data_IF_734277299136
#
_entry.id   IF_734277299136
#
_cell.length_a   1.000
_cell.length_b   1.000
_cell.length_c   1.000
_cell.angle_alpha   90.00
_cell.angle_beta   90.00
_cell.angle_gamma   90.00
#
_symmetry.space_group_name_H-M   'P 1'
#
loop_
_entity.id
_entity.type
_entity.pdbx_description
1 polymer ?
#
# COMPACT_ATOMS: atom_id res chain seq x y z
N UNK A 1 18.69 -14.96 -1.98
CA UNK A 1 18.55 -14.55 -1.02
C UNK A 1 17.73 -13.04 -1.60
N UNK A 2 16.95 -12.21 -0.98
CA UNK A 2 16.34 -11.16 -1.50
C UNK A 2 17.22 -9.89 -0.32
N UNK A 3 17.41 -9.73 0.97
CA UNK A 3 17.96 -8.95 1.74
C UNK A 3 19.09 -9.48 1.88
N UNK A 4 20.59 -8.82 2.01
CA UNK A 4 21.95 -8.51 2.28
C UNK A 4 22.09 -9.20 3.60
N UNK A 5 23.08 -9.73 3.73
CA UNK A 5 23.18 -10.07 5.87
C UNK A 5 23.32 -8.83 6.57
N UNK A 6 24.10 -8.10 5.87
CA UNK A 6 24.34 -6.43 6.78
C UNK A 6 22.75 -5.65 7.40
N UNK A 7 21.90 -5.84 6.12
CA UNK A 7 20.47 -5.34 6.33
C UNK A 7 19.68 -5.74 7.36
N UNK A 8 19.99 -7.44 6.94
CA UNK A 8 19.14 -8.18 8.28
C UNK A 8 19.97 -8.04 9.19
N UNK A 9 20.95 -7.81 9.68
CA UNK A 9 21.77 -7.78 11.13
C UNK A 9 21.10 -6.36 11.67
N UNK A 10 21.27 -5.01 10.63
CA UNK A 10 21.00 -3.70 10.89
C UNK A 10 19.20 -4.09 11.54
N UNK A 11 18.63 -4.70 10.71
CA UNK A 11 16.61 -4.52 10.81
C UNK A 11 16.51 -5.44 12.22
N UNK A 12 17.26 -6.53 12.27
CA UNK A 12 16.89 -7.89 12.97
C UNK A 12 17.50 -6.80 14.87
N UNK A 13 18.91 -6.17 14.65
CA UNK A 13 18.96 -5.32 15.90
C UNK A 13 18.38 -4.11 16.33
N UNK A 14 17.42 -3.88 15.31
CA UNK A 14 16.86 -2.52 15.59
C UNK A 14 15.45 -3.36 16.03
N UNK A 15 15.07 -4.72 16.42
CA UNK A 15 13.57 -4.94 16.44
C UNK A 15 12.62 -4.36 16.73
N UNK A 16 12.33 -3.47 14.95
CA UNK A 16 11.35 -2.49 15.04
C UNK A 16 10.09 -3.47 14.42
N UNK A 17 8.78 -3.03 14.27
CA UNK A 17 7.87 -3.27 13.39
C UNK A 17 8.24 -3.37 11.97
N UNK A 18 7.93 -4.14 10.99
CA UNK A 18 8.06 -3.74 9.90
C UNK A 18 6.88 -3.90 9.05
N UNK A 19 6.53 -2.87 7.91
CA UNK A 19 5.82 -2.74 6.74
C UNK A 19 6.24 -3.12 5.56
N UNK A 20 5.34 -4.20 5.24
CA UNK A 20 5.36 -4.60 3.74
C UNK A 20 4.20 -3.71 2.87
N UNK A 21 4.93 -2.83 1.67
CA UNK A 21 3.88 -2.19 1.12
C UNK A 21 3.60 -2.53 -0.39
N UNK A 22 2.28 -2.43 -0.30
CA UNK A 22 1.99 -3.29 -2.23
C UNK A 22 1.96 -1.69 -2.57
N UNK A 23 1.94 -2.00 -3.60
CA UNK A 23 1.83 -1.04 -4.93
C UNK A 23 0.54 -0.36 -5.05
N UNK A 24 -0.49 -0.46 -4.64
CA UNK A 24 -2.07 -0.47 -4.49
C UNK A 24 -2.12 0.12 -3.45
N UNK A 25 -1.63 0.28 -2.26
CA UNK A 25 -1.60 0.60 -0.94
C UNK A 25 -0.91 1.90 -1.15
N UNK A 26 -0.15 2.21 -1.82
CA UNK A 26 1.01 3.28 -1.48
C UNK A 26 0.43 4.64 -2.82
N UNK A 27 -0.08 4.17 -3.80
CA UNK A 27 -1.12 4.83 -4.85
C UNK A 27 -2.28 5.09 -4.09
N UNK A 28 -2.95 4.36 -3.35
CA UNK A 28 -3.99 4.78 -2.62
C UNK A 28 -3.85 6.75 -2.00
N UNK A 29 -2.42 6.60 -1.72
CA UNK A 29 -2.27 8.39 -1.18
C UNK A 29 -2.47 9.20 -1.90
N UNK A 30 -2.51 8.79 -3.57
CA UNK A 30 -2.40 10.02 -4.42
C UNK A 30 -3.61 9.80 -5.59
N UNK A 31 -4.23 8.53 -4.82
CA UNK A 31 -5.29 8.65 -5.85
C UNK A 31 -6.59 9.44 -5.54
N UNK A 32 -7.83 9.37 -6.39
CA UNK A 32 -8.82 10.42 -6.21
C UNK A 32 -9.46 9.92 -4.95
N UNK A 33 -9.57 11.21 -4.32
CA UNK A 33 -10.35 11.21 -3.08
C UNK A 33 -11.55 11.88 -2.53
N UNK A 34 -12.25 11.49 -4.09
CA UNK A 34 -13.69 11.71 -4.22
C UNK A 34 -14.71 9.71 -3.96
N UNK A 35 -13.74 9.06 -4.45
CA UNK A 35 -13.64 7.75 -3.94
C UNK A 35 -14.21 7.91 -2.94
N UNK A 36 -15.56 7.25 -2.43
CA UNK A 36 -15.98 6.48 -0.94
C UNK A 36 -15.16 5.63 -0.38
N UNK A 37 -14.13 5.19 -0.99
CA UNK A 37 -12.90 4.38 -0.22
C UNK A 37 -11.64 5.31 0.20
N UNK A 38 -11.55 6.60 -0.04
CA UNK A 38 -10.90 7.82 0.73
C UNK A 38 -11.72 8.39 2.18
N UNK A 39 -11.22 7.73 3.11
CA UNK A 39 -11.75 7.52 3.98
C UNK A 39 -9.95 8.89 5.39
N UNK A 40 -10.97 9.36 5.87
CA UNK A 40 -9.54 10.21 6.50
C UNK A 40 -9.37 9.41 7.58
N UNK A 41 -9.54 8.34 8.24
CA UNK A 41 -9.51 7.34 9.19
C UNK A 41 -7.74 6.72 8.94
N UNK A 42 -7.53 6.36 7.52
CA UNK A 42 -6.83 5.56 6.64
C UNK A 42 -5.77 6.79 6.51
N UNK A 43 -6.45 7.90 5.97
CA UNK A 43 -5.32 8.25 5.72
C UNK A 43 -4.18 9.07 6.57
N UNK A 44 -5.05 9.12 7.98
CA UNK A 44 -4.49 9.33 9.28
C UNK A 44 -3.75 8.79 9.36
N UNK A 45 -3.68 6.92 9.43
CA UNK A 45 -3.05 6.09 9.78
C UNK A 45 -1.58 6.04 8.68
N UNK A 46 -2.02 6.37 7.74
CA UNK A 46 -0.52 6.22 6.54
C UNK A 46 0.05 7.55 6.84
N UNK A 47 -0.29 8.39 7.28
CA UNK A 47 0.54 9.60 7.92
C UNK A 47 1.07 9.47 9.81
N UNK A 48 0.59 8.72 10.01
CA UNK A 48 1.04 8.31 11.77
C UNK A 48 2.37 6.99 11.33
N UNK A 49 2.24 6.27 10.48
CA UNK A 49 3.20 5.26 9.72
C UNK A 49 4.02 5.99 9.32
N UNK A 50 4.46 6.46 8.38
CA UNK A 50 5.51 7.17 7.67
C UNK A 50 5.87 7.92 8.72
N UNK A 51 4.96 8.74 9.51
CA UNK A 51 5.61 9.57 10.71
C UNK A 51 7.24 8.86 11.84
N UNK A 52 6.56 7.62 11.86
CA UNK A 52 6.58 6.44 12.59
C UNK A 52 7.98 5.66 11.78
N UNK A 53 7.80 5.53 10.56
CA UNK A 53 9.00 5.03 9.72
C UNK A 53 10.44 6.26 9.26
N UNK A 54 10.03 7.45 9.70
CA UNK A 54 10.57 8.75 9.45
C UNK A 54 11.53 8.78 10.53
N UNK A 55 11.16 8.62 11.82
CA UNK A 55 11.57 8.28 12.98
C UNK A 55 12.79 7.41 13.16
N UNK A 56 12.78 6.51 12.19
CA UNK A 56 14.02 5.17 12.09
C UNK A 56 13.94 4.62 12.92
N UNK A 57 13.51 4.81 14.27
CA UNK A 57 13.39 3.43 14.99
C UNK A 57 12.10 2.94 15.33
N UNK A 58 10.79 3.43 15.15
CA UNK A 58 9.56 3.00 15.18
C UNK A 58 9.23 2.08 14.50
N UNK A 59 9.48 2.10 12.96
CA UNK A 59 8.47 1.35 11.95
C UNK A 59 9.83 1.14 10.69
N UNK A 60 9.78 0.01 10.34
CA UNK A 60 10.82 -0.50 9.32
C UNK A 60 9.73 -0.29 8.39
N UNK A 61 9.83 0.03 6.60
CA UNK A 61 9.27 0.38 5.80
C UNK A 61 9.89 -0.66 4.50
N UNK A 62 9.69 -1.54 3.93
CA UNK A 62 9.63 -2.78 3.20
C UNK A 62 9.40 -2.38 1.56
N UNK A 63 9.78 -2.09 0.67
CA UNK A 63 9.34 -1.45 -0.79
C UNK A 63 10.11 -3.03 -1.45
N UNK A 64 9.31 -3.99 -2.49
CA UNK A 64 9.95 -4.60 -3.52
C UNK A 64 10.20 -3.94 -4.74
N UNK A 65 11.10 -4.00 -5.38
CA UNK A 65 11.78 -3.20 -6.78
C UNK A 65 10.75 -3.24 -7.35
N UNK A 66 9.62 -4.66 -7.14
CA UNK A 66 8.55 -4.36 -8.17
C UNK A 66 7.53 -3.68 -8.24
N UNK A 67 7.31 -3.03 -6.68
CA UNK A 67 6.43 -1.57 -6.81
C UNK A 67 7.28 -0.67 -7.04
N UNK A 68 8.55 -0.49 -6.32
CA UNK A 68 9.22 0.69 -7.13
C UNK A 68 9.05 0.99 -8.36
N UNK A 69 8.80 -0.07 -9.65
CA UNK A 69 8.92 0.38 -11.27
C UNK A 69 7.16 0.58 -11.34
N UNK A 70 6.70 -0.62 -10.48
CA UNK A 70 5.05 0.01 -10.73
C UNK A 70 4.98 1.62 -10.43
N UNK A 71 5.36 2.13 -9.46
CA UNK A 71 5.22 3.39 -8.92
C UNK A 71 5.60 4.31 -9.95
N UNK A 72 7.00 3.90 -10.44
CA UNK A 72 7.11 4.88 -11.31
C UNK A 72 6.70 4.65 -12.78
N UNK A 73 5.84 3.74 -13.35
CA UNK A 73 5.35 3.92 -14.51
C UNK A 73 3.78 4.09 -14.57
N UNK A 74 2.94 4.22 -13.14
CA UNK A 74 2.18 4.65 -12.66
C UNK A 74 1.81 6.43 -12.29
N UNK A 75 2.54 6.14 -11.68
CA UNK A 75 2.49 7.98 -10.82
C UNK A 75 1.98 8.87 -11.60
N UNK A 76 2.52 9.16 -12.74
CA UNK A 76 2.06 9.99 -13.66
C UNK A 76 0.62 9.71 -13.54
N UNK A 77 0.17 9.05 -13.86
CA UNK A 77 -1.28 8.83 -14.47
C UNK A 77 -1.85 8.85 -14.06
N UNK A 78 -1.85 8.07 -12.36
CA UNK A 78 -2.81 8.22 -11.19
C UNK A 78 -3.08 9.72 -10.94
N UNK A 79 -1.84 11.09 -10.96
CA UNK A 79 -1.90 11.90 -10.57
C UNK A 79 -3.25 13.04 -11.70
N UNK A 80 -2.85 12.61 -13.04
CA UNK A 80 -3.64 13.32 -13.87
C UNK A 80 -5.07 12.77 -13.25
N UNK A 81 -5.38 11.58 -13.20
CA UNK A 81 -6.52 11.38 -12.95
C UNK A 81 -7.34 11.57 -11.93
N UNK A 82 -6.62 11.67 -10.48
CA UNK A 82 -6.80 12.40 -9.45
C UNK A 82 -7.56 14.16 -9.67
N UNK A 83 -6.34 14.67 -10.41
CA UNK A 83 -6.51 15.99 -10.55
C UNK A 83 -7.90 16.38 -11.23
N UNK A 84 -7.98 15.46 -12.38
CA UNK A 84 -9.45 15.56 -13.00
C UNK A 84 -10.47 15.30 -12.33
N UNK A 85 -10.69 14.26 -11.44
CA UNK A 85 -11.90 13.55 -10.59
C UNK A 85 -11.88 15.02 -9.53
N UNK A 86 -10.85 15.40 -9.23
CA UNK A 86 -11.30 16.76 -8.59
C UNK A 86 -11.93 18.12 -9.24
N UNK A 87 -11.35 18.23 -10.11
CA UNK A 87 -11.88 19.31 -11.31
C UNK A 87 -13.26 18.32 -11.40
N UNK A 88 -13.61 17.63 -11.57
CA UNK A 88 -14.84 17.33 -11.76
C UNK A 88 -15.71 17.76 -11.21
N UNK A 89 -15.53 17.16 -9.40
CA UNK A 89 -16.29 17.46 -8.37
C UNK A 89 -16.28 18.81 -8.25
N UNK A 90 -15.54 19.64 -8.09
CA UNK A 90 -15.80 21.12 -7.67
C UNK A 90 -16.82 21.62 -8.59
N UNK A 91 -16.62 21.46 -10.63
CA UNK A 91 -17.94 21.98 -11.30
C UNK A 91 -19.10 21.54 -11.11
N UNK A 92 -19.28 20.07 -10.23
CA UNK A 92 -20.39 19.54 -9.99
C UNK A 92 -20.79 20.45 -9.02
N UNK A 93 -20.05 20.20 -7.70
CA UNK A 93 -20.31 20.96 -6.49
C UNK A 93 -20.75 22.80 -6.76
N UNK A 94 -20.39 22.88 -7.45
CA UNK A 94 -20.56 24.37 -8.25
C UNK A 94 -21.73 24.85 -8.81
N UNK A 95 -22.32 23.85 -9.72
CA UNK A 95 -23.72 24.00 -10.09
C UNK A 95 -24.62 23.70 -9.04
N UNK A 96 -24.32 22.97 -8.41
CA UNK A 96 -25.41 22.44 -7.28
C UNK A 96 -25.60 23.57 -6.38
N UNK A 97 -24.38 24.33 -6.05
CA UNK A 97 -24.49 25.94 -5.68
C UNK A 97 -25.65 26.53 -6.33
N UNK A 98 -24.72 26.95 -7.34
CA UNK A 98 -25.42 27.96 -7.97
C UNK A 98 -27.35 27.78 -8.00
N UNK A 99 -27.48 26.43 -9.10
CA UNK A 99 -29.19 26.10 -8.31
C UNK A 99 -29.76 26.56 -7.11
N UNK A 100 -28.85 25.42 -6.12
CA UNK A 100 -29.01 26.24 -4.67
C UNK A 100 -29.85 27.59 -4.49
N UNK A 101 -29.16 28.44 -4.98
CA UNK A 101 -28.79 30.06 -4.61
C UNK A 101 -30.05 30.32 -5.06
N UNK A 102 -30.37 30.01 -6.90
CA UNK A 102 -31.65 30.27 -7.58
C UNK A 102 -33.12 30.38 -6.35
N UNK A 103 -32.57 29.28 -5.82
CA UNK A 103 -33.91 28.41 -4.93
C UNK A 103 -34.01 29.42 -3.71
N UNK A 104 -33.45 30.30 -3.46
CA UNK A 104 -32.98 31.36 -2.24
C UNK A 104 -32.31 30.59 -0.84
N UNK A 105 -31.54 29.62 -1.39
CA UNK A 105 -30.22 29.32 -0.53
C UNK A 105 -29.09 30.70 -0.42
N UNK A 106 -28.81 30.43 0.81
CA UNK A 106 -27.94 31.32 1.65
C UNK A 106 -26.63 30.60 1.95
N UNK A 107 -25.49 31.32 1.97
CA UNK A 107 -23.87 30.99 2.38
C UNK A 107 -23.07 30.99 1.06
N UNK A 108 -21.97 30.25 1.43
CA UNK A 108 -20.53 30.40 0.24
C UNK A 108 -20.33 28.79 0.40
N UNK A 109 -19.76 27.75 -0.31
CA UNK A 109 -19.47 26.89 -0.55
C UNK A 109 -17.87 27.02 -0.99
N UNK A 110 -16.66 26.97 0.44
CA UNK A 110 -15.76 27.00 0.11
C UNK A 110 -14.81 25.92 -0.12
N UNK A 111 -14.54 25.29 -1.63
CA UNK A 111 -13.67 24.66 -2.39
C UNK A 111 -12.12 24.92 -2.34
N UNK A 112 -11.66 25.74 -2.10
CA UNK A 112 -10.17 26.52 -2.20
C UNK A 112 -9.24 25.57 -1.33
N UNK A 113 -9.81 24.52 -0.44
CA UNK A 113 -8.83 23.91 0.49
C UNK A 113 -8.45 22.89 -0.21
N UNK A 114 -8.98 21.85 -1.40
CA UNK A 114 -9.36 20.98 -2.19
C UNK A 114 -7.83 21.33 -3.13
N UNK A 115 -7.47 22.71 -3.79
CA UNK A 115 -6.42 23.06 -4.47
C UNK A 115 -5.38 22.79 -3.78
N UNK A 116 -4.49 22.49 -5.03
CA UNK A 116 -3.00 21.81 -4.66
C UNK A 116 -3.18 20.55 -3.70
N UNK A 117 -3.92 19.87 -3.42
CA UNK A 117 -4.24 18.74 -3.01
C UNK A 117 -3.48 17.24 -3.21
N UNK A 118 -3.37 17.05 -4.73
CA UNK A 118 -2.62 16.46 -5.63
C UNK A 118 -1.04 16.14 -5.59
N UNK A 119 -0.80 17.84 -5.28
CA UNK A 119 0.92 18.16 -5.18
C UNK A 119 0.92 17.82 -3.62
N UNK A 120 0.10 17.94 -2.67
CA UNK A 120 0.57 17.64 -1.48
C UNK A 120 0.34 16.27 -0.91
N UNK A 121 -0.14 15.86 -1.69
CA UNK A 121 -0.35 14.20 -1.75
C UNK A 121 0.77 13.37 -2.47
N UNK A 122 0.88 14.01 -3.23
CA UNK A 122 2.37 13.75 -4.28
C UNK A 122 4.05 13.69 -3.26
N UNK A 123 3.84 14.75 -2.05
CA UNK A 123 4.84 15.12 -1.51
C UNK A 123 4.48 13.55 -0.12
N UNK A 124 3.56 13.41 -0.14
CA UNK A 124 3.32 12.34 1.00
C UNK A 124 3.85 11.15 0.17
N UNK A 125 3.46 10.49 -1.26
CA UNK A 125 4.04 9.75 -2.07
C UNK A 125 5.41 9.40 -1.87
N UNK A 126 6.26 10.71 -2.06
CA UNK A 126 7.47 10.97 -2.00
C UNK A 126 8.27 10.58 -1.14
N UNK A 127 7.43 10.83 0.37
CA UNK A 127 8.69 10.59 1.67
C UNK A 127 8.04 9.26 2.10
N UNK A 128 7.24 8.57 1.62
CA UNK A 128 7.02 6.88 1.72
C UNK A 128 8.23 6.14 0.45
N UNK A 129 8.59 6.72 -0.54
CA UNK A 129 9.20 6.53 -0.92
C UNK A 129 10.97 6.16 -0.43
N UNK A 130 11.41 7.31 -0.26
CA UNK A 130 12.19 8.26 0.65
C UNK A 130 12.65 7.34 1.83
N UNK A 131 11.78 6.99 2.65
CA UNK A 131 11.81 5.98 3.68
C UNK A 131 12.19 4.55 3.64
N UNK A 132 11.84 4.11 2.44
CA UNK A 132 11.01 2.57 2.23
C UNK A 132 12.59 1.90 2.14
N UNK A 133 13.06 0.97 2.83
CA UNK A 133 14.40 -0.04 2.22
C UNK A 133 13.79 -0.97 0.98
N UNK A 134 14.94 -0.88 0.10
CA UNK A 134 14.06 -1.96 -1.19
C UNK A 134 14.34 -3.14 -1.01
N UNK A 135 13.66 -3.96 -0.91
CA UNK A 135 13.49 -5.42 -1.18
C UNK A 135 13.86 -5.72 -2.89
N UNK A 136 14.96 -6.00 -2.81
CA UNK A 136 15.64 -6.37 -4.47
C UNK A 136 15.41 -7.93 -5.26
N UNK A 137 14.92 -7.80 -6.29
CA UNK A 137 14.68 -9.34 -7.14
C UNK A 137 15.62 -10.14 -7.03
N UNK A 138 15.27 -11.21 -7.12
CA UNK A 138 15.84 -12.85 -6.88
C UNK A 138 15.51 -13.54 -8.05
N UNK A 139 16.16 -14.35 -8.49
CA UNK A 139 15.87 -15.28 -9.85
C UNK A 139 14.59 -16.35 -8.99
N UNK A 140 15.00 -16.52 -7.52
CA UNK A 140 14.50 -17.67 -6.31
C UNK A 140 12.80 -17.26 -6.52
N UNK A 141 13.11 -15.19 -6.01
CA UNK A 141 11.36 -15.33 -5.71
C UNK A 141 10.42 -15.04 -7.29
N UNK A 142 10.88 -14.85 -8.93
CA UNK A 142 10.86 -15.41 -9.86
C UNK A 142 9.96 -16.38 -9.92
N UNK A 143 11.05 -17.35 -9.93
CA UNK A 143 10.31 -18.61 -10.08
C UNK A 143 9.37 -19.33 -9.41
N UNK A 144 9.14 -18.89 -7.96
CA UNK A 144 8.03 -19.01 -7.26
C UNK A 144 6.52 -17.94 -7.68
N UNK A 145 7.12 -16.65 -7.84
CA UNK A 145 5.99 -16.48 -8.45
C UNK A 145 5.34 -16.80 -9.54
N UNK A 146 6.36 -17.46 -10.51
CA UNK A 146 5.76 -17.98 -11.61
C UNK A 146 5.05 -19.51 -11.41
N UNK A 147 5.58 -20.08 -10.42
CA UNK A 147 4.63 -21.45 -10.24
C UNK A 147 3.40 -20.66 -9.15
N UNK A 148 2.88 -19.57 -8.69
CA UNK A 148 1.83 -19.42 -8.31
C UNK A 148 0.78 -19.00 -9.89
N UNK A 149 1.39 -18.11 -10.31
CA UNK A 149 0.65 -18.29 -11.71
C UNK A 149 0.48 -19.50 -12.24
N UNK A 150 0.81 -20.42 -12.22
CA UNK A 150 0.42 -21.56 -13.19
C UNK A 150 -0.17 -22.62 -12.12
N UNK A 151 -0.18 -22.39 -10.43
CA UNK A 151 -1.13 -23.06 -9.48
C UNK A 151 -2.62 -22.08 -9.39
N UNK A 152 -2.59 -21.21 -10.25
CA UNK A 152 -4.09 -20.06 -10.01
C UNK A 152 -3.73 -19.93 -8.42
N UNK A 153 -2.96 -19.29 -7.59
CA UNK A 153 -2.74 -19.35 -5.88
C UNK A 153 -2.32 -17.67 -5.91
N UNK A 154 -3.34 -17.33 -4.96
CA UNK A 154 -3.38 -15.73 -4.91
C UNK A 154 -1.62 -15.35 -4.76
N UNK A 155 -1.68 -14.17 -5.38
CA UNK A 155 -2.51 -13.07 -5.63
C UNK A 155 -3.44 -13.76 -7.23
N UNK A 156 -2.73 -14.72 -7.60
CA UNK A 156 -2.94 -15.19 -9.06
C UNK A 156 -4.25 -15.54 -9.61
N UNK A 157 -4.95 -15.73 -10.55
CA UNK A 157 -5.85 -16.12 -11.39
C UNK A 157 -6.14 -16.89 -12.46
N UNK A 158 -6.91 -17.63 -12.50
CA UNK A 158 -7.17 -17.71 -13.96
C UNK A 158 -7.52 -16.86 -15.00
N UNK A 159 -6.86 -16.51 -16.06
CA UNK A 159 -7.03 -15.80 -17.15
C UNK A 159 -6.51 -14.07 -16.81
N UNK A 160 -6.05 -13.92 -15.55
CA UNK A 160 -5.74 -12.38 -15.16
C UNK A 160 -3.94 -12.47 -15.35
N UNK A 161 -3.12 -11.77 -15.51
CA UNK A 161 -2.15 -10.76 -15.45
C UNK A 161 -1.86 -10.68 -14.26
N UNK A 162 -1.45 -11.36 -13.36
CA UNK A 162 -1.05 -11.20 -11.79
C UNK A 162 0.13 -11.74 -11.35
N UNK A 163 1.23 -11.75 -12.56
CA UNK A 163 2.89 -12.36 -12.14
C UNK A 163 3.42 -11.24 -11.24
N UNK A 164 3.33 -9.53 -11.77
CA UNK A 164 3.82 -8.57 -10.98
C UNK A 164 3.28 -8.89 -9.33
N UNK A 165 2.05 -9.01 -9.43
CA UNK A 165 1.53 -9.31 -7.94
C UNK A 165 2.08 -10.54 -7.17
N UNK A 166 2.24 -11.35 -7.87
CA UNK A 166 2.93 -12.74 -7.53
C UNK A 166 4.49 -12.45 -7.13
N UNK A 167 5.04 -11.65 -7.74
CA UNK A 167 6.81 -11.62 -7.46
C UNK A 167 6.68 -10.14 -6.04
N UNK A 168 5.99 -9.69 -6.04
CA UNK A 168 5.08 -8.66 -5.02
C UNK A 168 5.64 -9.65 -3.67
N UNK A 169 4.29 -10.14 -3.29
CA UNK A 169 4.24 -11.04 -2.32
C UNK A 169 5.01 -12.14 -1.90
N UNK A 170 6.06 -12.54 -3.51
CA UNK A 170 6.86 -13.80 -2.82
C UNK A 170 8.06 -12.84 -2.07
N UNK A 171 8.75 -11.84 -2.31
CA UNK A 171 9.70 -11.02 -1.93
C UNK A 171 9.24 -10.52 -1.08
N UNK A 172 8.36 -10.60 -0.58
CA UNK A 172 8.04 -10.13 1.29
C UNK A 172 8.19 -11.21 2.07
N UNK A 173 7.51 -12.64 1.35
CA UNK A 173 7.60 -13.97 1.81
C UNK A 173 9.13 -14.29 2.20
N UNK A 174 10.06 -14.27 1.30
CA UNK A 174 11.42 -14.03 1.07
C UNK A 174 11.89 -13.46 2.23
N UNK A 175 11.77 -11.98 2.19
CA UNK A 175 11.84 -10.80 3.08
C UNK A 175 11.94 -11.39 4.48
N UNK A 176 10.96 -12.11 4.76
CA UNK A 176 9.77 -12.26 6.79
C UNK A 176 10.60 -13.02 6.76
N UNK A 177 10.73 -14.44 6.09
CA UNK A 177 11.34 -15.49 5.98
C UNK A 177 13.05 -15.33 6.82
N UNK A 178 13.75 -14.72 6.10
CA UNK A 178 15.14 -14.37 5.94
C UNK A 178 15.27 -13.23 7.57
N UNK A 179 14.36 -12.28 8.06
CA UNK A 179 13.96 -11.58 8.99
C UNK A 179 13.99 -12.75 10.42
N UNK A 180 12.98 -13.50 10.20
CA UNK A 180 12.60 -14.57 11.05
C UNK A 180 13.71 -15.62 11.47
N UNK A 181 14.37 -16.01 10.41
CA UNK A 181 15.29 -16.50 10.53
C UNK A 181 16.70 -16.56 11.44
N UNK A 182 16.89 -14.75 10.66
CA UNK A 182 17.88 -14.24 11.73
C UNK A 182 17.29 -13.27 13.09
N UNK A 183 16.35 -13.91 13.63
CA UNK A 183 15.86 -13.69 14.94
C UNK A 183 14.98 -12.51 15.30
N UNK A 184 14.61 -11.87 14.21
CA UNK A 184 13.53 -11.00 14.51
C UNK A 184 11.80 -11.59 15.12
N UNK A 185 11.52 -10.63 15.90
CA UNK A 185 10.81 -10.90 16.64
C UNK A 185 9.27 -10.37 16.69
N UNK A 186 9.73 -9.04 16.46
CA UNK A 186 8.62 -7.21 16.11
C UNK A 186 7.56 -8.16 14.62
N UNK A 187 6.36 -7.95 14.45
CA UNK A 187 5.51 -8.02 14.08
C UNK A 187 5.52 -7.81 12.45
N UNK A 188 5.61 -8.14 11.45
CA UNK A 188 5.79 -7.93 10.26
C UNK A 188 4.06 -7.74 9.48
N UNK A 189 3.91 -6.69 8.85
CA UNK A 189 2.20 -6.45 8.10
C UNK A 189 2.85 -6.25 6.54
N UNK A 190 2.01 -6.89 6.04
CA UNK A 190 1.35 -6.50 4.74
C UNK A 190 0.68 -6.06 3.94
N UNK A 191 0.80 -5.10 3.78
CA UNK A 191 -0.44 -3.90 3.48
C UNK A 191 -0.59 -3.44 2.01
N UNK A 192 -1.77 -4.21 1.72
CA UNK A 192 -2.38 -4.58 0.46
C UNK A 192 -3.81 -3.87 0.60
N UNK A 193 -3.96 -2.94 -0.63
CA UNK A 193 -5.41 -2.36 -0.74
C UNK A 193 -6.41 -3.28 -1.81
N UNK A 194 -5.81 -4.35 -2.49
CA UNK A 194 -5.91 -4.84 -3.68
C UNK A 194 -6.74 -6.30 -2.83
N UNK A 195 -7.59 -6.05 -2.00
CA UNK A 195 -8.54 -6.91 -1.33
C UNK A 195 -9.46 -8.33 -2.38
N UNK A 196 -9.90 -8.34 -3.31
CA UNK A 196 -9.98 -8.36 -3.99
C UNK A 196 -9.06 -9.72 -4.94
N UNK A 197 -8.03 -9.78 -4.53
CA UNK A 197 -7.38 -10.81 -5.07
C UNK A 197 -6.72 -11.72 -4.28
N UNK A 198 -6.60 -11.06 -2.99
CA UNK A 198 -6.07 -11.94 -1.56
C UNK A 198 -7.24 -12.63 -0.79
N UNK A 199 -8.91 -12.00 -1.07
CA UNK A 199 -9.80 -12.81 0.01
C UNK A 199 -10.66 -13.68 -0.90
N UNK A 200 -10.90 -14.89 -0.23
CA UNK A 200 -11.42 -15.71 -0.67
C UNK A 200 -13.08 -15.23 -1.20
N UNK A 201 -13.85 -15.30 -1.88
CA UNK A 201 -15.03 -14.69 -2.67
C UNK A 201 -16.10 -14.12 -1.49
N UNK A 202 -16.41 -13.10 -1.61
CA UNK A 202 -17.39 -12.64 -0.66
C UNK A 202 -17.04 -12.74 1.09
N UNK A 203 -16.05 -12.73 0.80
CA UNK A 203 -15.44 -12.29 2.52
C UNK A 203 -14.16 -11.86 2.92
N UNK A 204 -14.30 -11.49 3.92
CA UNK A 204 -13.06 -10.26 4.40
C UNK A 204 -11.68 -11.63 4.98
N UNK A 205 -11.76 -12.64 4.46
CA UNK A 205 -10.83 -13.64 4.92
C UNK A 205 -10.10 -14.07 4.04
N UNK A 206 -8.72 -13.90 4.09
CA UNK A 206 -7.60 -14.34 2.75
C UNK A 206 -7.98 -16.01 2.47
N UNK A 207 -7.75 -15.72 1.04
CA UNK A 207 -8.04 -17.74 0.50
C UNK A 207 -6.98 -18.32 1.64
N UNK A 208 -7.58 -19.40 1.98
CA UNK A 208 -6.44 -20.19 2.80
C UNK A 208 -4.59 -20.83 2.08
N UNK A 209 -4.61 -20.46 0.78
CA UNK A 209 -2.89 -20.79 0.40
C UNK A 209 -2.52 -19.88 0.67
N UNK A 210 -2.66 -18.46 0.46
CA UNK A 210 -1.50 -17.27 1.00
C UNK A 210 -2.32 -16.92 1.91
N UNK A 211 -2.66 -17.30 2.93
CA UNK A 211 -2.66 -17.36 4.54
C UNK A 211 -1.98 -18.27 5.04
N UNK A 212 -1.88 -19.30 4.84
CA UNK A 212 -0.98 -20.69 5.32
C UNK A 212 0.90 -19.98 4.96
N UNK A 213 1.12 -19.39 3.13
CA UNK A 213 1.90 -18.98 3.00
C UNK A 213 2.74 -17.81 4.24
N UNK A 214 1.97 -16.87 4.24
CA UNK A 214 1.93 -15.68 5.29
C UNK A 214 1.86 -16.04 6.79
N UNK A 215 1.20 -16.75 7.32
CA UNK A 215 1.77 -17.51 8.68
C UNK A 215 2.77 -18.23 8.64
N UNK A 216 3.78 -18.53 7.67
CA UNK A 216 4.76 -19.86 7.92
C UNK A 216 6.09 -19.04 8.50
N UNK A 217 5.69 -17.59 7.69
CA UNK A 217 6.52 -17.00 7.90
C UNK A 217 6.44 -15.91 8.88
N UNK A 218 5.05 -15.56 9.24
CA UNK A 218 4.45 -15.06 10.50
C UNK A 218 4.13 -13.18 10.29
N UNK A 219 3.69 -13.23 9.09
CA UNK A 219 3.00 -12.09 8.38
C UNK A 219 1.99 -11.78 8.41
N UNK A 220 1.44 -10.85 9.20
CA UNK A 220 -0.09 -10.40 8.98
C UNK A 220 -0.31 -9.46 7.59
N UNK A 221 -1.48 -9.90 7.17
CA UNK A 221 -2.09 -8.90 5.88
C UNK A 221 -3.09 -7.61 6.36
N UNK A 222 -2.98 -6.48 5.99
CA UNK A 222 -3.47 -5.20 5.99
C UNK A 222 -4.18 -5.01 4.86
N UNK A 223 -5.61 -4.76 4.97
CA UNK A 223 -6.14 -4.15 3.83
C UNK A 223 -6.18 -3.24 3.30
N UNK A 224 -5.58 -1.90 4.30
CA UNK A 224 -5.77 -0.39 4.67
C UNK A 224 -4.50 -0.02 5.47
N UNK A 225 -4.14 1.41 5.76
CA UNK A 225 -3.20 1.68 7.04
C UNK A 225 -4.12 1.20 7.99
N UNK A 226 -4.92 2.05 8.63
CA UNK A 226 -5.82 1.90 9.20
C UNK A 226 -5.62 0.33 10.29
N UNK A 227 -5.55 -0.62 9.25
CA UNK A 227 -5.78 -2.30 9.52
C UNK A 227 -4.09 -2.23 9.88
N UNK A 228 -3.12 -2.15 8.85
CA UNK A 228 -1.67 -2.05 9.32
C UNK A 228 -1.07 -1.93 10.38
N UNK A 229 -1.91 -0.14 10.72
CA UNK A 229 -1.22 -0.04 12.07
C UNK A 229 -1.96 -0.17 13.32
N UNK A 230 -3.08 -0.75 13.31
CA UNK A 230 -3.80 -1.55 14.30
C UNK A 230 -2.48 -2.64 15.01
N UNK A 231 -2.42 -3.76 13.74
CA UNK A 231 -1.63 -5.00 13.41
C UNK A 231 0.08 -4.43 13.96
N UNK A 232 0.25 -3.44 13.88
CA UNK A 232 1.93 -3.03 14.11
C UNK A 232 2.07 -2.12 15.43
N UNK A 233 1.04 -2.32 15.92
CA UNK A 233 0.85 -1.57 17.60
C UNK A 233 0.82 -0.24 17.86
N UNK A 234 0.78 0.41 16.63
CA UNK A 234 1.22 2.06 16.41
C UNK A 234 -0.02 3.03 16.58
#
# INVERSE_FOLDING_TARGET
>A
MSLNTSVIDDLVALNAPVLCVDTCTVLDVIRDITRETAVAHDANAGLALLAAAEAGSDLVVLMAEQVTIELAAHVAGVEVEARNALARFRAQAQRIHEVALAYGAQGMLPLDHLEGHVARARTVLNRWRDVASVVPHNDGVASRAFKRVNEPRAPARLGKESMKDCVIVEAYIEAAGQLRSAGLVAPIVFASSNTKEYFAPNTRRLQDEIAADLEDVGVEYAPNFGAAKHSLGL
#
